data_IF_018711276398
#
_entry.id   IF_018711276398
#
_cell.length_a   1.000
_cell.length_b   1.000
_cell.length_c   1.000
_cell.angle_alpha   90.00
_cell.angle_beta   90.00
_cell.angle_gamma   90.00
#
_symmetry.space_group_name_H-M   'P 1'
#
loop_
_entity.id
_entity.type
_entity.pdbx_description
1 polymer ?
#
# COMPACT_ATOMS: atom_id res chain seq x y z
N UNK A 1 -13.81 -3.74 21.39
CA UNK A 1 -14.31 -4.07 20.08
C UNK A 1 -12.88 -4.51 19.40
N UNK A 2 -12.62 -5.14 18.46
CA UNK A 2 -11.39 -5.32 17.81
C UNK A 2 -10.96 -4.44 17.27
N UNK A 3 -9.70 -4.09 17.53
CA UNK A 3 -8.64 -3.01 16.33
C UNK A 3 -8.80 -3.68 15.23
N UNK A 4 -9.23 -2.26 14.21
CA UNK A 4 -9.49 -2.85 12.78
C UNK A 4 -7.73 -3.02 12.17
N UNK A 5 -7.77 -4.25 10.87
CA UNK A 5 -6.20 -4.46 10.51
C UNK A 5 -5.52 -3.21 10.21
N UNK A 6 -6.26 -2.04 9.73
CA UNK A 6 -5.46 -0.71 9.87
C UNK A 6 -4.94 -0.30 10.97
N UNK A 7 -5.60 -0.24 12.32
CA UNK A 7 -5.10 0.15 13.57
C UNK A 7 -4.15 -0.73 14.01
N UNK A 8 -4.11 -2.14 13.20
CA UNK A 8 -3.17 -3.21 13.96
C UNK A 8 -1.57 -2.94 13.26
N UNK A 9 -1.65 -2.25 11.98
CA UNK A 9 -0.51 -2.16 11.08
C UNK A 9 -0.11 -0.99 11.43
N UNK A 10 -0.36 0.69 11.54
CA UNK A 10 -0.18 1.86 12.34
C UNK A 10 0.22 1.62 13.81
N UNK A 11 0.05 0.19 14.90
CA UNK A 11 0.41 -0.10 15.76
C UNK A 11 1.85 -0.63 15.51
N UNK A 12 1.92 -1.74 14.36
CA UNK A 12 2.59 -2.19 14.42
C UNK A 12 4.24 -1.53 13.70
N UNK A 13 4.07 -0.48 12.58
CA UNK A 13 4.98 0.23 12.28
C UNK A 13 5.09 1.50 12.62
N UNK A 14 5.93 1.40 13.66
CA UNK A 14 6.31 2.78 14.32
C UNK A 14 7.18 3.64 13.78
N UNK A 15 7.42 3.63 12.50
CA UNK A 15 8.18 4.48 11.63
C UNK A 15 7.75 5.24 10.32
N UNK A 16 7.94 6.20 10.26
CA UNK A 16 7.02 7.02 9.35
C UNK A 16 6.09 7.22 8.79
N UNK A 17 5.10 7.80 8.05
CA UNK A 17 3.44 8.13 8.26
C UNK A 17 3.01 6.94 7.24
N UNK A 18 2.20 6.38 7.83
CA UNK A 18 0.97 5.36 7.04
C UNK A 18 -0.57 5.58 7.51
N UNK A 19 -0.79 6.09 6.21
CA UNK A 19 -1.83 6.17 5.02
C UNK A 19 -2.45 4.34 5.66
N UNK A 20 -3.74 3.85 5.78
CA UNK A 20 -4.15 2.92 5.52
C UNK A 20 -5.67 3.08 6.06
N UNK A 21 -6.59 2.72 5.01
CA UNK A 21 -7.92 2.41 5.41
C UNK A 21 -8.58 1.76 4.24
N UNK A 22 -9.49 1.30 4.63
CA UNK A 22 -11.12 0.70 3.94
C UNK A 22 -12.30 1.26 4.22
N UNK A 23 -12.98 1.38 2.79
CA UNK A 23 -13.84 2.11 2.08
C UNK A 23 -14.91 1.16 1.41
N UNK A 24 -16.27 1.42 2.10
CA UNK A 24 -17.63 0.39 1.26
C UNK A 24 -17.72 1.52 0.02
N UNK A 25 -17.74 1.10 -1.28
CA UNK A 25 -17.24 1.95 -2.71
C UNK A 25 -17.48 1.19 -3.65
N UNK A 26 -18.10 0.91 -4.75
CA UNK A 26 -18.22 -0.27 -5.70
C UNK A 26 -17.81 0.80 -6.81
N UNK A 27 -17.54 2.02 -7.34
CA UNK A 27 -17.04 3.04 -8.21
C UNK A 27 -16.46 4.12 -7.95
N UNK A 28 -15.07 3.66 -7.29
CA UNK A 28 -13.78 4.75 -7.48
C UNK A 28 -12.99 4.73 -8.71
N UNK A 29 -12.07 5.55 -9.07
CA UNK A 29 -11.10 5.67 -9.64
C UNK A 29 -10.15 5.54 -8.80
N UNK A 30 -8.83 5.19 -9.49
CA UNK A 30 -7.56 5.27 -8.41
C UNK A 30 -6.55 6.77 -7.81
N UNK A 31 -7.33 7.46 -8.62
CA UNK A 31 -7.31 9.05 -8.70
C UNK A 31 -8.12 9.23 -7.24
N UNK A 32 -9.11 9.45 -7.47
CA UNK A 32 -10.15 9.11 -6.40
C UNK A 32 -10.16 8.89 -5.30
N UNK A 33 -9.44 7.33 -4.95
CA UNK A 33 -9.18 6.53 -4.28
C UNK A 33 -7.82 7.27 -3.23
N UNK A 34 -6.50 7.71 -4.11
CA UNK A 34 -5.50 8.62 -3.69
C UNK A 34 -5.74 9.34 -3.27
N UNK A 35 -7.04 10.40 -3.49
CA UNK A 35 -7.05 11.89 -3.05
C UNK A 35 -7.62 11.75 -1.49
N UNK A 36 -8.53 10.33 -1.32
CA UNK A 36 -9.41 9.86 -0.35
C UNK A 36 -8.35 9.75 0.70
N UNK A 37 -7.14 9.03 0.65
CA UNK A 37 -6.00 9.57 1.82
C UNK A 37 -4.99 10.05 1.75
N UNK A 38 -5.23 11.10 0.96
CA UNK A 38 -3.96 12.23 1.39
C UNK A 38 -2.99 12.32 -0.28
N UNK A 39 -2.42 11.16 -1.10
CA UNK A 39 -2.10 10.87 -2.04
C UNK A 39 -3.01 11.90 -3.05
N UNK A 40 -1.51 12.26 -4.01
CA UNK A 40 -1.77 13.12 -5.58
C UNK A 40 -2.71 11.73 -6.30
N UNK A 41 -3.78 12.76 -7.02
CA UNK A 41 -4.92 12.27 -7.39
C UNK A 41 -4.73 11.61 -9.00
N UNK A 42 -3.15 12.23 -9.35
CA UNK A 42 -3.22 11.95 -10.74
C UNK A 42 -3.10 10.51 -11.29
N UNK A 43 -3.80 9.89 -11.83
CA UNK A 43 -3.50 8.43 -12.23
C UNK A 43 -2.40 7.59 -12.50
N UNK A 44 -1.75 8.36 -13.46
CA UNK A 44 -0.57 7.78 -14.29
C UNK A 44 0.61 7.69 -13.49
N UNK A 45 0.28 8.16 -12.20
CA UNK A 45 1.54 7.89 -10.96
C UNK A 45 1.17 6.42 -10.88
N UNK A 46 0.20 5.57 -11.12
CA UNK A 46 -0.40 4.60 -10.10
C UNK A 46 -0.47 3.32 -11.24
N UNK A 47 0.38 2.73 -11.21
CA UNK A 47 0.63 1.20 -12.05
C UNK A 47 -0.41 0.21 -11.34
N UNK A 48 -0.74 -0.16 -12.44
CA UNK A 48 -1.87 -1.55 -12.40
C UNK A 48 -0.60 -2.88 -12.19
N UNK A 49 -0.68 -3.71 -10.95
CA UNK A 49 -0.23 -4.88 -10.68
C UNK A 49 -1.22 -5.96 -10.54
N UNK A 50 -0.59 -7.01 -9.98
CA UNK A 50 -1.00 -7.99 -9.30
C UNK A 50 -1.43 -8.70 -8.11
N UNK A 51 -2.07 -9.61 -7.67
CA UNK A 51 -2.23 -9.73 -6.37
C UNK A 51 -1.13 -9.82 -5.38
N UNK A 52 -0.27 -10.63 -6.05
CA UNK A 52 1.00 -11.29 -5.68
C UNK A 52 2.09 -10.30 -5.94
N UNK A 53 2.40 -9.17 -6.56
CA UNK A 53 3.44 -8.07 -6.69
C UNK A 53 2.64 -7.12 -5.87
N UNK A 54 1.02 -6.78 -5.02
CA UNK A 54 0.53 -6.26 -4.40
C UNK A 54 1.30 -6.66 -2.98
N UNK A 55 1.29 -7.81 -2.61
CA UNK A 55 1.29 -8.94 -1.52
C UNK A 55 2.25 -8.15 -1.33
N UNK A 56 3.82 -8.73 -2.16
CA UNK A 56 5.00 -8.33 -2.04
C UNK A 56 5.51 -6.73 -1.44
N UNK A 57 4.67 -5.63 -2.20
CA UNK A 57 4.88 -4.58 -1.72
C UNK A 57 4.60 -4.36 -0.54
N UNK A 58 3.26 -4.65 0.23
CA UNK A 58 2.63 -4.87 1.20
C UNK A 58 3.06 -5.08 2.28
N UNK A 59 3.95 -6.38 2.42
CA UNK A 59 5.28 -6.57 3.05
C UNK A 59 6.60 -6.34 3.13
N UNK A 60 6.99 -5.73 1.69
CA UNK A 60 8.30 -4.71 1.86
C UNK A 60 7.92 -3.28 2.63
N UNK A 61 7.16 -2.94 2.54
CA UNK A 61 6.79 -1.89 3.28
C UNK A 61 6.69 -1.68 4.82
N UNK A 62 5.71 -3.30 4.98
CA UNK A 62 5.74 -3.08 6.40
C UNK A 62 7.00 -4.01 7.41
N UNK A 63 7.52 -4.89 6.48
CA UNK A 63 9.14 -5.10 7.15
C UNK A 63 9.94 -4.52 7.22
N UNK A 64 10.21 -3.60 6.74
CA UNK A 64 11.85 -2.33 6.66
C UNK A 64 11.12 -0.97 6.31
N UNK A 65 11.49 0.14 6.46
CA UNK A 65 11.79 1.17 5.77
C UNK A 65 12.03 1.35 4.69
N UNK A 66 11.79 2.68 4.29
CA UNK A 66 12.31 2.84 2.78
C UNK A 66 13.59 3.67 2.63
N UNK A 67 14.40 4.44 3.32
CA UNK A 67 15.83 4.96 3.44
C UNK A 67 16.93 4.29 3.63
N UNK A 68 16.75 3.39 4.53
CA UNK A 68 17.73 2.48 5.39
C UNK A 68 17.60 1.34 5.32
N UNK A 69 16.49 0.54 4.89
CA UNK A 69 16.59 -0.72 5.01
C UNK A 69 16.19 -1.35 6.02
N UNK A 70 16.22 -0.39 7.22
CA UNK A 70 16.30 -1.02 8.69
C UNK A 70 14.63 -1.52 8.71
N UNK A 71 15.10 -2.84 9.57
CA UNK A 71 13.84 -3.94 10.21
C UNK A 71 12.90 -2.75 11.14
N UNK A 72 11.99 -2.77 10.43
CA UNK A 72 10.46 -2.45 11.98
C UNK A 72 10.12 -3.61 12.26
N UNK A 73 9.58 -5.08 11.39
CA UNK A 73 9.48 -6.10 12.00
C UNK A 73 9.76 -7.14 11.73
N UNK A 74 9.32 -8.16 11.95
CA UNK A 74 9.99 -9.93 11.62
C UNK A 74 8.92 -10.23 10.11
N UNK A 75 9.38 -10.46 9.09
CA UNK A 75 8.95 -10.92 7.82
C UNK A 75 7.73 -11.71 7.82
N UNK A 76 7.63 -12.16 8.82
CA UNK A 76 6.31 -13.48 9.19
C UNK A 76 5.12 -12.55 9.61
N UNK A 77 4.82 -11.14 10.24
CA UNK A 77 4.67 -10.49 10.87
C UNK A 77 3.86 -9.51 9.89
N UNK A 78 4.85 -9.07 8.86
CA UNK A 78 4.54 -8.24 7.64
C UNK A 78 3.76 -8.72 6.94
N UNK A 79 4.15 -10.40 6.41
CA UNK A 79 3.61 -10.91 5.67
C UNK A 79 1.92 -11.53 6.29
N UNK A 80 1.67 -11.42 7.73
CA UNK A 80 0.59 -11.76 8.68
C UNK A 80 -0.44 -10.48 8.33
N UNK A 81 0.40 -9.40 8.37
CA UNK A 81 -0.95 -8.41 8.18
C UNK A 81 -1.14 -7.85 6.94
N UNK A 82 -0.16 -8.08 5.90
CA UNK A 82 -0.38 -7.78 4.58
C UNK A 82 -1.51 -8.76 4.08
N UNK A 83 -1.16 -9.86 3.85
CA UNK A 83 -2.53 -10.93 3.50
C UNK A 83 -3.45 -10.86 4.17
N UNK A 84 -3.93 -10.59 5.67
CA UNK A 84 -5.03 -10.46 6.49
C UNK A 84 -5.52 -8.48 5.74
N UNK A 85 -4.78 -7.84 4.99
CA UNK A 85 -5.18 -6.43 4.83
C UNK A 85 -5.79 -7.31 3.16
N UNK A 86 -4.92 -7.88 2.23
CA UNK A 86 -5.76 -8.52 1.39
C UNK A 86 -7.22 -8.64 1.37
N UNK A 87 -7.25 -9.44 2.52
CA UNK A 87 -8.44 -10.36 3.08
C UNK A 87 -9.67 -10.23 3.08
N UNK A 88 -9.70 -8.34 2.60
CA UNK A 88 -10.55 -7.66 3.35
C UNK A 88 -11.39 -7.27 2.14
N UNK A 89 -10.47 -7.64 0.37
CA UNK A 89 -11.21 -7.45 -0.21
C UNK A 89 -11.99 -8.51 -1.38
N UNK A 90 -12.57 -8.34 -2.17
CA UNK A 90 -13.40 -9.91 -2.85
C UNK A 90 -12.22 -10.56 -3.82
N UNK A 91 -13.07 -11.92 -4.43
CA UNK A 91 -11.78 -12.72 -4.77
C UNK A 91 -11.22 -12.22 -6.03
N UNK A 92 -12.55 -11.81 -6.56
CA UNK A 92 -12.60 -11.38 -7.68
C UNK A 92 -12.97 -9.83 -8.23
N UNK A 93 -12.40 -9.36 -9.66
CA UNK A 93 -12.30 -8.15 -9.88
C UNK A 93 -12.22 -7.39 -9.19
N UNK A 94 -10.76 -7.79 -8.54
CA UNK A 94 -9.62 -6.57 -8.00
C UNK A 94 -8.66 -6.13 -8.32
N UNK A 95 -8.41 -4.80 -8.69
CA UNK A 95 -7.41 -4.03 -8.98
C UNK A 95 -6.55 -3.72 -8.02
N UNK A 96 -5.19 -4.23 -8.18
CA UNK A 96 -4.16 -3.51 -7.20
C UNK A 96 -3.65 -2.49 -8.35
N UNK A 97 -2.74 -1.26 -7.53
CA UNK A 97 -2.43 0.12 -7.56
C UNK A 97 -0.92 0.30 -6.74
N UNK A 98 0.35 0.62 -7.27
CA UNK A 98 1.53 1.00 -6.58
C UNK A 98 2.24 1.61 -7.31
N UNK A 99 3.07 2.55 -6.88
CA UNK A 99 3.91 4.16 -7.94
C UNK A 99 5.07 3.99 -7.94
N UNK A 100 5.87 2.16 -7.96
CA UNK A 100 6.88 2.00 -8.29
C UNK A 100 7.12 0.82 -9.19
N UNK A 101 7.96 0.45 -9.57
CA UNK A 101 8.74 -0.08 -10.65
C UNK A 101 9.01 -1.60 -9.67
N UNK A 102 8.26 -2.55 -9.46
CA UNK A 102 8.49 -4.03 -8.56
C UNK A 102 8.59 -4.83 -9.34
N UNK A 103 8.78 -5.10 -10.51
CA UNK A 103 9.26 -6.69 -11.44
C UNK A 103 10.66 -6.93 -11.04
N UNK A 104 10.66 -7.99 -11.32
CA UNK A 104 11.94 -8.62 -10.63
C UNK A 104 13.19 -8.70 -11.01
N UNK A 105 13.08 -8.22 -12.09
CA UNK A 105 14.11 -8.10 -13.44
C UNK A 105 14.27 -6.51 -14.07
N UNK A 106 14.21 -5.54 -13.31
CA UNK A 106 13.65 -3.98 -14.11
C UNK A 106 15.12 -3.19 -13.48
N UNK A 107 16.81 -3.45 -14.16
CA UNK A 107 17.44 -2.13 -13.54
C UNK A 107 16.84 -0.98 -13.47
N UNK A 108 15.54 -0.14 -14.33
CA UNK A 108 15.57 0.86 -13.79
C UNK A 108 14.03 0.91 -12.99
N UNK A 109 14.41 1.01 -11.54
CA UNK A 109 13.19 1.32 -10.81
C UNK A 109 12.91 2.75 -10.54
N UNK A 110 12.01 2.92 -11.17
CA UNK A 110 11.00 4.21 -11.77
C UNK A 110 10.34 4.14 -10.76
N UNK A 111 9.95 5.45 -10.14
CA UNK A 111 9.40 5.45 -8.98
C UNK A 111 8.67 7.08 -8.92
N UNK A 112 7.32 7.26 -9.15
CA UNK A 112 6.38 8.10 -9.38
C UNK A 112 5.74 8.88 -7.93
N UNK A 113 6.44 9.66 -7.21
CA UNK A 113 5.91 10.20 -5.82
C UNK A 113 4.89 10.40 -5.52
N UNK A 114 4.00 10.14 -4.83
CA UNK A 114 2.54 9.75 -4.39
C UNK A 114 1.72 11.17 -3.15
N UNK A 115 2.96 11.50 -2.80
CA UNK A 115 3.73 12.45 -1.35
C UNK A 115 4.08 13.32 -1.87
N UNK A 116 4.53 14.44 -0.46
CA UNK A 116 5.82 15.09 -0.83
C UNK A 116 7.13 14.60 0.18
N UNK A 117 7.07 13.41 0.69
CA UNK A 117 7.97 12.88 1.52
C UNK A 117 8.77 12.17 0.63
N UNK A 118 10.47 12.16 1.49
CA UNK A 118 11.55 11.63 0.33
C UNK A 118 11.23 10.82 -0.41
N UNK A 119 10.65 9.60 0.49
CA UNK A 119 10.41 8.05 0.22
C UNK A 119 8.58 7.94 0.41
N UNK A 120 8.30 7.49 -0.34
CA UNK A 120 6.99 6.86 -0.35
C UNK A 120 6.51 6.09 -1.39
N UNK A 121 5.61 4.87 -1.27
CA UNK A 121 5.18 3.58 -1.72
C UNK A 121 3.75 3.18 -0.55
N UNK A 122 3.39 2.13 -1.46
CA UNK A 122 2.18 1.04 -1.41
C UNK A 122 1.57 0.83 -2.50
N UNK A 123 0.28 -0.14 -1.88
CA UNK A 123 -0.75 -0.37 -2.69
C UNK A 123 -2.41 0.53 -2.29
N UNK A 124 -2.82 0.39 -3.51
CA UNK A 124 -4.37 1.18 -3.67
C UNK A 124 -5.21 -0.27 -4.51
N UNK A 125 -6.07 -0.11 -3.79
CA UNK A 125 -6.93 -1.86 -4.08
C UNK A 125 -8.49 -1.31 -4.44
N UNK A 126 -8.90 -1.44 -5.28
CA UNK A 126 -10.00 -1.17 -5.97
C UNK A 126 -10.89 -2.14 -6.01
N UNK A 127 -11.87 -3.25 -5.24
CA UNK A 127 -12.92 -4.13 -5.58
C UNK A 127 -14.37 -3.49 -5.44
N UNK A 128 -15.07 -4.73 -5.66
CA UNK A 128 -16.13 -4.34 -6.09
C UNK A 128 -17.20 -3.69 -5.03
N UNK A 129 -17.03 -4.02 -3.93
CA UNK A 129 -17.88 -3.47 -2.90
C UNK A 129 -16.99 -2.51 -2.22
N UNK A 130 -15.73 -2.88 -2.22
CA UNK A 130 -14.73 -2.07 -0.81
C UNK A 130 -13.47 -1.38 -1.69
N UNK A 131 -12.99 -0.55 -1.57
CA UNK A 131 -11.84 -0.05 -1.83
C UNK A 131 -10.79 0.45 -0.70
N UNK A 132 -9.38 0.74 -1.06
CA UNK A 132 -8.56 0.74 0.18
C UNK A 132 -7.07 0.86 0.00
N UNK A 133 -6.57 1.96 1.32
CA UNK A 133 -4.95 2.36 0.29
C UNK A 133 -4.35 1.46 1.82
N UNK A 134 -2.89 0.73 1.49
CA UNK A 134 -1.87 0.99 2.74
C UNK A 134 -0.86 1.13 1.88
N UNK A 135 -0.31 2.87 2.43
CA UNK A 135 0.53 3.44 2.13
C UNK A 135 1.42 3.79 2.91
N UNK A 136 2.86 3.91 2.70
CA UNK A 136 3.71 4.68 3.95
C UNK A 136 4.42 6.10 3.54
N UNK A 137 5.16 6.84 4.11
CA UNK A 137 5.85 7.52 3.52
C UNK A 137 7.26 7.57 4.77
N UNK A 138 8.44 8.07 4.44
CA UNK A 138 9.34 7.63 5.02
C UNK A 138 10.33 9.40 4.93
N UNK A 139 11.11 9.56 5.51
CA UNK A 139 12.06 10.65 5.81
C UNK A 139 13.68 10.19 5.65
N UNK A 140 14.17 10.61 5.32
CA UNK A 140 16.29 10.42 5.26
C UNK A 140 16.50 11.13 6.98
#
# INVERSE_FOLDING_TARGET
MKSSICDQISSARDCGVVHCGILESDAITVGELAARFGLISTPDIYRLINRAQALAVAKRILHRDLAYDAKIMSEARAQALAENFLNHFDKEHVQYFTNGDYDIDSSSNGWNPATSATFDTGILVLGNSKAGCLWVEDED
#
